data_IF_069029186032
#
_entry.id   IF_069029186032
#
_cell.length_a   1.000
_cell.length_b   1.000
_cell.length_c   1.000
_cell.angle_alpha   90.00
_cell.angle_beta   90.00
_cell.angle_gamma   90.00
#
_symmetry.space_group_name_H-M   'P 1'
#
loop_
_entity.id
_entity.type
_entity.pdbx_description
1 polymer ?
#
# COMPACT_ATOMS: atom_id res chain seq x y z
N UNK A 1 -17.23 1.82 6.86
CA UNK A 1 -17.85 1.05 7.83
C UNK A 1 -17.41 1.48 8.88
N UNK A 2 -17.80 1.97 10.02
CA UNK A 2 -17.61 2.24 11.04
C UNK A 2 -17.17 0.61 11.64
N UNK A 3 -16.57 0.98 12.19
CA UNK A 3 -16.00 -0.73 13.10
C UNK A 3 -15.08 -0.83 14.50
N UNK A 4 -15.67 -1.25 15.39
CA UNK A 4 -15.07 -1.33 16.63
C UNK A 4 -15.21 -3.03 17.02
N UNK A 5 -13.54 -3.18 17.70
CA UNK A 5 -13.66 -4.54 18.60
C UNK A 5 -13.16 -4.55 20.11
N UNK A 6 -13.74 -5.41 20.46
CA UNK A 6 -14.07 -5.49 22.53
C UNK A 6 -13.61 -6.74 22.46
N UNK A 7 -12.41 -7.33 23.12
CA UNK A 7 -11.69 -8.34 23.61
C UNK A 7 -11.99 -8.62 24.58
N UNK A 8 -12.94 -9.33 25.40
CA UNK A 8 -12.71 -10.18 27.18
C UNK A 8 -11.52 -11.47 26.90
N UNK A 9 -10.74 -11.51 28.25
CA UNK A 9 -9.80 -12.49 28.21
C UNK A 9 -10.86 -13.47 29.00
N UNK A 10 -10.55 -14.73 29.31
CA UNK A 10 -10.78 -16.16 30.65
C UNK A 10 -10.48 -15.24 31.27
N UNK A 11 -9.12 -14.38 32.08
CA UNK A 11 -9.00 -14.16 33.15
C UNK A 11 -9.58 -12.51 33.22
N UNK A 12 -10.94 -12.24 32.63
CA UNK A 12 -11.82 -11.10 32.79
C UNK A 12 -11.06 -9.67 32.16
N UNK A 13 -10.22 -9.54 31.61
CA UNK A 13 -9.28 -8.59 31.25
C UNK A 13 -10.42 -7.99 30.26
N UNK A 14 -10.45 -6.88 29.56
CA UNK A 14 -11.11 -6.07 28.55
C UNK A 14 -10.17 -5.26 27.42
N UNK A 15 -10.12 -5.41 26.27
CA UNK A 15 -9.23 -4.55 25.62
C UNK A 15 -10.31 -4.28 24.37
N UNK A 16 -10.28 -2.97 24.37
CA UNK A 16 -11.05 -1.93 23.62
C UNK A 16 -10.24 -0.84 22.19
N UNK A 17 -10.50 -1.75 20.99
CA UNK A 17 -10.00 -1.03 19.98
C UNK A 17 -10.37 0.36 19.93
N UNK A 18 -11.40 1.09 20.76
CA UNK A 18 -12.23 1.83 20.16
C UNK A 18 -13.27 2.25 18.81
N UNK A 19 -13.38 3.08 18.39
CA UNK A 19 -14.28 3.32 17.05
C UNK A 19 -13.27 3.81 16.08
N UNK A 20 -13.69 2.81 15.09
CA UNK A 20 -12.80 3.37 13.49
C UNK A 20 -13.53 3.99 13.01
N UNK A 21 -13.66 5.04 12.53
CA UNK A 21 -14.54 5.86 11.89
C UNK A 21 -14.19 5.71 10.57
N UNK A 22 -12.99 6.23 10.16
CA UNK A 22 -12.48 6.35 8.67
C UNK A 22 -10.86 5.67 8.75
N UNK A 23 -10.73 4.36 8.15
CA UNK A 23 -9.54 3.66 7.88
C UNK A 23 -8.19 4.43 7.29
N UNK A 24 -7.17 4.67 7.35
CA UNK A 24 -6.28 5.09 7.13
C UNK A 24 -6.16 5.45 5.46
N UNK A 25 -6.71 4.45 4.46
CA UNK A 25 -7.28 5.03 3.42
C UNK A 25 -8.53 5.55 2.91
N UNK A 26 -8.88 6.10 3.67
CA UNK A 26 -9.92 6.58 3.11
C UNK A 26 -9.93 7.79 3.17
N UNK A 27 -10.65 8.51 2.00
CA UNK A 27 -10.58 9.99 2.00
C UNK A 27 -11.02 11.36 3.18
N UNK A 28 -11.30 10.53 3.34
CA UNK A 28 -11.91 11.66 5.13
C UNK A 28 -11.10 11.08 6.37
N UNK A 29 -10.38 10.51 6.40
CA UNK A 29 -9.19 10.54 6.95
C UNK A 29 -7.76 11.18 7.05
N UNK A 30 -7.41 12.55 7.64
CA UNK A 30 -6.70 13.42 6.75
C UNK A 30 -5.24 13.33 8.07
N UNK A 31 -5.23 12.41 8.92
CA UNK A 31 -4.47 12.09 10.37
C UNK A 31 -3.58 11.36 10.31
N UNK A 32 -3.58 10.28 9.03
CA UNK A 32 -2.73 8.95 8.65
C UNK A 32 -1.83 9.53 7.85
N UNK A 33 -0.57 9.23 8.04
CA UNK A 33 0.59 9.13 7.01
C UNK A 33 0.05 8.32 5.46
N UNK A 34 -0.73 8.90 5.17
CA UNK A 34 -1.25 7.82 3.66
C UNK A 34 -0.18 7.85 2.81
N UNK A 35 0.83 9.29 2.47
CA UNK A 35 1.67 8.86 1.30
C UNK A 35 2.86 8.11 2.06
N UNK A 36 2.98 8.13 3.60
CA UNK A 36 4.16 7.23 3.86
C UNK A 36 3.68 5.80 3.62
N UNK A 37 1.94 5.39 4.16
CA UNK A 37 1.91 3.73 4.00
C UNK A 37 1.74 3.52 3.02
N UNK A 38 1.51 4.21 1.67
CA UNK A 38 1.27 3.93 0.22
C UNK A 38 2.78 3.36 -0.36
N UNK A 39 3.36 4.72 -0.27
CA UNK A 39 4.97 4.33 -0.19
C UNK A 39 5.51 3.00 -0.16
N UNK A 40 5.47 2.81 1.22
CA UNK A 40 6.08 1.51 1.87
C UNK A 40 5.29 0.26 1.08
N UNK A 41 4.12 0.09 0.70
CA UNK A 41 3.18 -0.79 0.07
C UNK A 41 3.51 -0.96 -1.24
N UNK A 42 3.80 0.14 -2.36
CA UNK A 42 4.17 0.28 -3.72
C UNK A 42 5.60 0.09 -3.48
N UNK A 43 6.19 0.14 -2.55
CA UNK A 43 8.13 -0.72 -2.88
C UNK A 43 8.34 -1.81 -2.43
N UNK A 44 7.34 -2.79 -1.33
CA UNK A 44 7.07 -3.97 -0.70
C UNK A 44 6.72 -4.67 -2.04
N UNK A 45 5.52 -4.68 -2.89
CA UNK A 45 4.78 -5.10 -3.81
C UNK A 45 5.92 -4.78 -5.34
N UNK A 46 6.71 -3.78 -5.04
CA UNK A 46 7.76 -3.80 -6.10
C UNK A 46 8.94 -4.74 -5.96
N UNK A 47 9.50 -4.73 -4.51
CA UNK A 47 10.56 -5.88 -4.10
C UNK A 47 10.14 -7.50 -4.28
N UNK A 48 9.15 -7.57 -4.31
CA UNK A 48 8.78 -8.71 -4.61
C UNK A 48 8.35 -9.59 -6.17
N UNK A 49 8.45 -8.46 -7.30
CA UNK A 49 7.78 -8.55 -8.49
C UNK A 49 9.42 -8.14 -9.28
N UNK A 50 10.18 -6.96 -8.42
CA UNK A 50 11.13 -6.88 -9.72
C UNK A 50 12.58 -6.72 -8.87
N UNK A 51 13.35 -6.94 -10.04
CA UNK A 51 14.67 -6.81 -9.64
C UNK A 51 15.28 -5.59 -9.16
N UNK A 52 14.78 -4.14 -9.51
CA UNK A 52 14.81 -2.46 -9.04
C UNK A 52 13.84 -2.16 -8.78
N UNK A 53 12.93 -2.13 -8.24
CA UNK A 53 11.49 -1.31 -7.90
C UNK A 53 11.69 -0.09 -8.09
N UNK A 54 12.80 0.60 -7.32
CA UNK A 54 12.81 1.90 -7.22
C UNK A 54 12.40 2.93 -8.39
N UNK A 55 13.37 2.67 -9.66
CA UNK A 55 12.84 3.42 -10.96
C UNK A 55 11.33 3.56 -11.12
N UNK A 56 10.95 2.41 -11.32
CA UNK A 56 9.58 1.34 -11.81
C UNK A 56 8.41 2.46 -10.49
N UNK A 57 8.53 1.85 -9.64
CA UNK A 57 7.61 3.07 -8.53
C UNK A 57 7.74 4.38 -8.62
N UNK A 58 8.87 5.14 -9.19
CA UNK A 58 9.13 6.70 -9.14
C UNK A 58 8.35 6.94 -10.35
N UNK A 59 8.70 6.36 -11.69
CA UNK A 59 7.53 6.48 -12.60
C UNK A 59 6.20 6.60 -12.64
N UNK A 60 5.55 5.68 -11.40
CA UNK A 60 4.09 5.34 -11.69
C UNK A 60 3.66 6.92 -10.68
N UNK A 61 4.62 7.12 -9.40
CA UNK A 61 4.38 8.62 -8.34
C UNK A 61 4.18 9.83 -9.43
N UNK A 62 5.36 10.03 -10.50
CA UNK A 62 5.71 11.11 -10.92
C UNK A 62 4.63 11.17 -12.47
N UNK A 63 3.53 10.00 -12.71
CA UNK A 63 2.85 9.94 -14.13
C UNK A 63 2.55 10.84 -14.25
N UNK A 64 1.54 12.29 -13.31
CA UNK A 64 1.23 13.05 -14.45
C UNK A 64 2.26 14.29 -14.30
N UNK A 65 3.58 14.19 -14.44
CA UNK A 65 4.80 14.79 -15.36
C UNK A 65 5.49 14.05 -16.27
N UNK A 66 4.78 13.27 -16.77
CA UNK A 66 5.02 11.92 -17.95
C UNK A 66 4.63 12.81 -19.09
N UNK A 67 5.88 12.83 -20.34
CA UNK A 67 5.28 13.23 -21.47
C UNK A 67 4.24 11.99 -22.25
N UNK A 68 3.83 12.08 -23.79
CA UNK A 68 3.40 10.99 -24.00
C UNK A 68 4.37 9.77 -24.54
N UNK A 69 5.13 9.83 -24.46
CA UNK A 69 6.10 8.60 -24.97
C UNK A 69 6.48 7.87 -23.94
N UNK A 70 6.60 8.81 -22.65
CA UNK A 70 7.23 8.07 -21.20
C UNK A 70 5.96 7.53 -20.67
N UNK A 71 4.80 7.61 -21.11
CA UNK A 71 3.48 7.43 -20.35
C UNK A 71 2.96 5.98 -21.16
N UNK A 72 3.72 5.78 -22.41
CA UNK A 72 3.34 4.86 -23.59
C UNK A 72 4.25 3.75 -22.98
N UNK A 73 5.57 3.94 -22.43
CA UNK A 73 6.60 2.84 -21.94
C UNK A 73 5.91 2.85 -20.46
N UNK A 74 4.92 3.08 -19.69
CA UNK A 74 4.88 3.17 -18.05
C UNK A 74 4.89 2.00 -17.62
N UNK A 75 4.44 0.83 -18.47
CA UNK A 75 4.51 -0.64 -18.12
C UNK A 75 5.32 -1.15 -18.88
N UNK A 76 6.16 -0.96 -19.70
CA UNK A 76 7.86 -1.27 -19.76
C UNK A 76 8.79 -1.79 -18.76
N UNK A 77 8.38 -2.64 -18.14
CA UNK A 77 9.23 -3.12 -17.02
C UNK A 77 9.03 -4.95 -17.04
N UNK A 78 10.22 -5.57 -16.97
CA UNK A 78 10.89 -7.24 -16.91
C UNK A 78 9.83 -7.36 -14.99
N UNK A 79 8.90 -9.00 -15.08
CA UNK A 79 8.87 -9.29 -14.09
C UNK A 79 9.91 -10.27 -13.20
N UNK A 80 10.21 -10.79 -12.42
CA UNK A 80 10.82 -11.62 -11.88
C UNK A 80 9.87 -12.94 -12.47
N UNK A 81 10.85 -13.90 -12.61
CA UNK A 81 10.01 -15.03 -11.95
C UNK A 81 10.57 -15.60 -11.18
N UNK A 82 9.78 -16.05 -10.01
CA UNK A 82 9.74 -16.71 -8.71
C UNK A 82 9.85 -18.24 -9.04
N UNK A 83 9.08 -19.13 -9.99
CA UNK A 83 8.70 -20.52 -9.99
C UNK A 83 7.52 -20.45 -9.76
N UNK A 84 6.98 -22.00 -10.07
CA UNK A 84 5.43 -21.74 -9.53
C UNK A 84 5.44 -21.79 -7.46
N UNK A 85 4.21 -21.47 -7.26
CA UNK A 85 3.64 -21.26 -5.73
C UNK A 85 3.38 -22.99 -5.63
N UNK A 86 3.54 -23.21 -4.70
CA UNK A 86 3.13 -24.46 -3.88
C UNK A 86 2.17 -24.22 -2.82
#
# INVERSE_FOLDING_TARGET
>A
IPTSIEITTHAGSVFDSGLVMYPSGHARNTTADLEGILSKKMRQMGEIALAEPGPVVDRFRNIGSLDAAALAEVHNFNLLDRGPYE
#
